data_IF_732702731157
#
_entry.id   IF_732702731157
#
_cell.length_a   1.000
_cell.length_b   1.000
_cell.length_c   1.000
_cell.angle_alpha   90.00
_cell.angle_beta   90.00
_cell.angle_gamma   90.00
#
_symmetry.space_group_name_H-M   'P 1'
#
loop_
_entity.id
_entity.type
_entity.pdbx_description
1 polymer ?
#
# COMPACT_ATOMS: atom_id res chain seq x y z
N UNK A 1 12.93 8.18 15.70
CA UNK A 1 12.20 8.57 14.88
C UNK A 1 10.83 9.06 14.60
N UNK A 2 11.12 10.60 14.39
CA UNK A 2 9.53 11.14 14.30
C UNK A 2 8.83 11.10 13.37
N UNK A 3 7.22 10.96 12.98
CA UNK A 3 6.54 10.85 11.80
C UNK A 3 6.49 12.07 11.61
N UNK A 4 7.16 12.65 10.25
CA UNK A 4 6.97 13.77 10.27
C UNK A 4 5.72 14.40 8.91
N UNK A 5 5.21 15.46 8.72
CA UNK A 5 4.92 16.04 7.57
C UNK A 5 4.49 15.28 6.68
N UNK A 6 5.65 14.67 6.31
CA UNK A 6 5.97 13.74 4.69
C UNK A 6 5.43 12.64 4.80
N UNK A 7 5.61 12.00 6.11
CA UNK A 7 4.60 10.29 6.53
C UNK A 7 3.61 10.45 6.22
N UNK A 8 3.03 9.75 5.42
CA UNK A 8 1.62 9.19 5.42
C UNK A 8 1.59 7.54 5.67
N UNK A 9 0.30 7.28 5.48
CA UNK A 9 -0.16 5.89 5.58
C UNK A 9 -1.80 6.43 5.13
N UNK A 10 -1.91 4.88 3.94
CA UNK A 10 -3.24 5.03 3.69
C UNK A 10 -3.42 3.16 3.87
N UNK A 11 -4.91 2.87 4.31
CA UNK A 11 -5.16 1.83 4.54
C UNK A 11 -5.96 1.61 2.90
N UNK A 12 -6.03 0.55 2.44
CA UNK A 12 -6.88 0.09 1.34
C UNK A 12 -7.87 -1.07 1.46
N UNK A 13 -7.77 -1.73 2.69
CA UNK A 13 -8.23 -3.10 2.87
C UNK A 13 -7.48 -4.33 3.36
N UNK A 14 -8.41 -4.97 4.19
CA UNK A 14 -7.35 -6.36 4.49
C UNK A 14 -5.78 -5.92 4.79
N UNK A 15 -4.53 -6.70 4.88
CA UNK A 15 -3.66 -6.19 4.99
C UNK A 15 -2.86 -5.14 3.97
N UNK A 16 -3.57 -4.91 2.89
CA UNK A 16 -3.14 -3.43 2.02
C UNK A 16 -2.99 -1.77 2.21
N UNK A 17 -1.66 -1.62 2.11
CA UNK A 17 -1.44 -0.57 2.65
C UNK A 17 -0.10 0.44 1.84
N UNK A 18 -1.35 1.80 1.42
CA UNK A 18 -0.37 2.64 0.56
C UNK A 18 0.64 3.53 1.33
N UNK A 19 2.25 3.24 1.43
CA UNK A 19 2.60 4.31 2.76
C UNK A 19 3.56 5.45 1.73
N UNK A 20 3.57 6.69 1.85
CA UNK A 20 4.76 7.16 1.22
C UNK A 20 5.81 7.69 2.85
N UNK A 21 7.29 7.17 2.40
CA UNK A 21 8.27 7.44 3.63
C UNK A 21 8.19 8.95 3.65
N UNK A 22 9.43 9.45 4.82
CA UNK A 22 9.96 10.53 4.90
C UNK A 22 10.72 11.28 3.89
N UNK A 23 11.38 10.03 2.83
CA UNK A 23 12.66 10.31 1.65
C UNK A 23 11.13 10.44 0.74
N UNK A 24 10.15 10.57 0.61
CA UNK A 24 9.71 10.83 -0.25
C UNK A 24 9.43 9.24 -1.58
N UNK A 25 9.47 7.92 -0.60
CA UNK A 25 9.24 7.06 -1.48
C UNK A 25 7.92 6.13 -0.90
N UNK A 26 7.34 6.10 -2.47
CA UNK A 26 5.65 5.76 -2.36
C UNK A 26 5.89 3.76 -1.89
N UNK A 27 5.72 3.31 -1.27
CA UNK A 27 5.63 2.04 -0.70
C UNK A 27 4.19 1.52 -0.82
N UNK A 28 4.38 0.06 -1.23
CA UNK A 28 2.66 -0.58 -1.11
C UNK A 28 3.12 -2.21 -0.27
N UNK A 29 2.13 -2.30 0.71
CA UNK A 29 2.76 -3.63 1.17
C UNK A 29 1.32 -4.30 1.26
N UNK A 30 2.00 -5.62 0.67
CA UNK A 30 0.34 -6.72 0.66
C UNK A 30 -0.61 -6.15 -0.45
N UNK A 31 0.13 -6.15 -1.99
CA UNK A 31 -0.56 -5.39 -2.67
C UNK A 31 -1.84 -5.56 -3.36
N UNK A 32 -2.94 -6.32 -2.53
CA UNK A 32 -3.95 -7.08 -2.73
C UNK A 32 -5.32 -5.49 -2.97
N UNK A 33 -4.91 -5.07 -4.43
CA UNK A 33 -5.78 -3.81 -4.43
C UNK A 33 -7.11 -4.08 -5.73
N UNK A 34 -6.79 -4.27 -6.79
CA UNK A 34 -7.68 -4.35 -7.78
C UNK A 34 -9.01 -5.38 -7.52
N UNK A 35 -8.60 -6.49 -6.95
CA UNK A 35 -9.64 -7.40 -6.32
C UNK A 35 -10.22 -7.11 -5.05
N UNK A 36 -9.92 -6.49 -4.43
CA UNK A 36 -9.94 -6.41 -3.00
C UNK A 36 -11.68 -5.62 -2.37
N UNK A 37 -12.32 -6.11 -2.13
CA UNK A 37 -13.36 -5.23 -1.86
C UNK A 37 -13.90 -3.92 -0.79
N UNK A 38 -12.57 -4.15 -0.14
CA UNK A 38 -12.80 -3.21 0.83
C UNK A 38 -11.92 -2.16 0.28
N UNK A 39 -10.82 -2.21 -1.06
CA UNK A 39 -10.54 -1.05 -1.60
C UNK A 39 -11.50 0.23 -2.12
N UNK A 40 -11.36 1.53 -1.69
CA UNK A 40 -12.06 2.07 -2.47
C UNK A 40 -11.91 2.06 -3.98
N UNK A 41 -12.59 2.38 -5.23
CA UNK A 41 -12.65 2.56 -6.58
C UNK A 41 -11.51 3.56 -7.06
N UNK A 42 -12.19 4.51 -6.02
CA UNK A 42 -10.71 5.73 -6.80
C UNK A 42 -9.14 5.32 -6.59
N UNK A 43 -8.99 4.34 -5.49
CA UNK A 43 -7.87 3.79 -4.50
C UNK A 43 -7.23 2.48 -5.84
N UNK A 44 -8.09 2.07 -6.32
CA UNK A 44 -7.59 0.56 -7.32
C UNK A 44 -6.67 0.49 -8.12
N UNK A 45 -6.11 1.98 -8.31
CA UNK A 45 -5.08 2.14 -9.50
C UNK A 45 -4.07 2.52 -8.67
N UNK A 46 -3.11 2.09 -8.67
CA UNK A 46 -1.89 2.14 -8.46
C UNK A 46 -0.89 3.10 -9.45
N UNK A 47 -0.46 4.50 -9.44
CA UNK A 47 0.13 4.85 -10.07
C UNK A 47 1.91 4.99 -10.35
N UNK A 48 2.04 4.93 -9.02
CA UNK A 48 3.70 4.80 -8.48
C UNK A 48 3.92 3.65 -7.46
N UNK A 49 4.72 2.64 -7.41
CA UNK A 49 5.19 1.78 -6.30
C UNK A 49 6.63 2.12 -6.24
N UNK A 50 7.50 2.56 -5.78
CA UNK A 50 9.06 2.37 -5.36
C UNK A 50 9.60 1.11 -4.96
N UNK A 51 9.01 0.67 -3.86
CA UNK A 51 8.93 -0.78 -2.89
C UNK A 51 7.96 -1.35 -2.76
N UNK A 52 7.97 -2.71 -3.03
CA UNK A 52 6.50 -3.58 -2.71
C UNK A 52 7.54 -4.32 -1.40
N UNK A 53 6.40 -4.21 -0.40
CA UNK A 53 6.57 -5.41 0.73
C UNK A 53 5.65 -6.28 0.95
N UNK A 54 6.02 -7.32 0.82
CA UNK A 54 5.13 -8.63 0.66
C UNK A 54 5.59 -9.61 2.07
N UNK A 55 4.30 -9.74 3.22
CA UNK A 55 4.66 -10.58 4.04
C UNK A 55 4.70 -11.77 3.93
N UNK A 56 3.73 -12.67 3.11
CA UNK A 56 3.65 -14.00 2.57
C UNK A 56 2.69 -14.23 1.34
N UNK A 57 3.36 -15.83 1.57
CA UNK A 57 2.69 -16.01 -0.12
C UNK A 57 1.18 -16.90 -0.44
N UNK A 58 0.22 -15.72 0.53
CA UNK A 58 -1.08 -15.75 0.62
C UNK A 58 -1.62 -15.06 -0.47
N UNK A 59 -2.89 -15.39 -1.65
CA UNK A 59 -3.17 -14.38 -2.25
C UNK A 59 -3.99 -13.20 -2.03
N UNK A 60 -4.29 -13.01 -1.23
CA UNK A 60 -4.78 -11.69 -0.60
C UNK A 60 -3.41 -10.68 -0.14
N UNK A 61 -2.08 -11.18 -0.73
CA UNK A 61 -0.87 -10.49 -0.22
C UNK A 61 -0.33 -10.45 -1.21
N UNK A 62 -0.67 -10.95 -2.16
CA UNK A 62 0.67 -10.88 -3.60
C UNK A 62 -0.04 -10.61 -5.24
N UNK A 63 -1.27 -10.93 -5.22
CA UNK A 63 -2.06 -10.48 -6.42
C UNK A 63 -2.73 -9.21 -6.39
#
# INVERSE_FOLDING_TARGET
MALNAEVSFTWLGHGTWKVRSARGKDVLIDAWVMNNPATPDTLKTIDKCDLMLITHGHFDHIH
#
